data_IF_007882012378
#
_entry.id   IF_007882012378
#
_cell.length_a   1.000
_cell.length_b   1.000
_cell.length_c   1.000
_cell.angle_alpha   90.00
_cell.angle_beta   90.00
_cell.angle_gamma   90.00
#
_symmetry.space_group_name_H-M   'P 1'
#
loop_
_entity.id
_entity.type
_entity.pdbx_description
1 polymer ?
#
# COMPACT_ATOMS: atom_id res chain seq x y z
N UNK A 1 3.19 26.17 3.62
CA UNK A 1 3.83 25.04 4.24
C UNK A 1 3.15 23.92 3.44
N UNK A 2 3.82 23.37 2.77
CA UNK A 2 3.47 22.24 1.93
C UNK A 2 3.50 20.82 2.25
N UNK A 3 2.09 20.52 1.65
CA UNK A 3 1.38 19.34 2.26
C UNK A 3 2.22 18.25 1.91
N UNK A 4 3.00 17.49 2.12
CA UNK A 4 3.68 16.17 2.22
C UNK A 4 2.82 14.99 2.25
N UNK A 5 3.21 14.00 1.19
CA UNK A 5 2.06 12.67 1.18
C UNK A 5 3.56 11.99 0.50
N UNK A 6 3.56 10.34 1.76
CA UNK A 6 4.23 9.48 2.01
C UNK A 6 3.62 8.08 1.09
N UNK A 7 3.95 7.67 0.15
CA UNK A 7 3.17 6.28 -0.43
C UNK A 7 3.74 5.13 -0.24
N UNK A 8 3.51 4.46 0.91
CA UNK A 8 4.71 3.07 0.62
C UNK A 8 3.63 1.77 0.78
N UNK A 9 4.68 0.66 0.02
CA UNK A 9 3.87 -0.62 0.51
C UNK A 9 4.17 -0.86 2.07
N UNK A 10 3.55 -1.63 2.71
CA UNK A 10 3.65 -2.46 4.02
C UNK A 10 4.49 -2.72 4.80
N UNK A 11 5.67 -3.80 3.87
CA UNK A 11 6.97 -4.01 3.97
C UNK A 11 8.31 -3.22 3.82
N UNK A 12 7.93 -2.24 2.50
CA UNK A 12 9.36 -0.80 2.58
C UNK A 12 8.64 -0.08 3.73
N UNK A 13 7.09 0.33 4.28
CA UNK A 13 7.16 0.78 5.52
C UNK A 13 7.46 0.35 6.99
N UNK A 14 7.52 -0.69 7.22
CA UNK A 14 8.39 -1.40 8.26
C UNK A 14 9.81 -1.11 8.33
N UNK A 15 10.73 -1.10 7.27
CA UNK A 15 11.94 -0.76 7.72
C UNK A 15 12.20 0.36 7.26
N UNK A 16 11.38 1.16 8.14
CA UNK A 16 11.66 3.04 8.31
C UNK A 16 10.36 3.49 9.16
N UNK A 17 9.65 2.53 9.82
CA UNK A 17 8.74 2.94 10.42
C UNK A 17 8.98 3.62 11.86
N UNK A 18 10.32 2.98 12.28
CA UNK A 18 10.77 4.55 13.24
C UNK A 18 11.21 5.27 13.29
N UNK A 19 11.11 6.51 12.29
CA UNK A 19 10.86 7.41 11.87
C UNK A 19 9.55 8.28 11.95
N UNK A 20 8.28 7.32 12.69
CA UNK A 20 7.40 7.61 12.94
C UNK A 20 7.79 8.65 14.26
N UNK A 21 9.17 8.43 15.13
CA UNK A 21 9.22 9.31 16.27
C UNK A 21 9.99 10.52 15.91
N UNK A 22 10.71 10.81 14.56
CA UNK A 22 10.99 11.74 14.27
C UNK A 22 10.29 12.85 13.85
N UNK A 23 8.77 12.42 12.76
CA UNK A 23 7.84 13.12 12.89
C UNK A 23 7.04 13.47 13.75
N UNK A 24 6.42 12.72 15.11
CA UNK A 24 6.17 12.85 16.84
C UNK A 24 7.41 14.54 17.26
N UNK A 25 8.49 13.95 17.13
CA UNK A 25 10.05 14.81 18.48
C UNK A 25 9.88 16.44 17.15
N UNK A 26 9.54 16.31 16.13
CA UNK A 26 9.32 17.62 15.50
C UNK A 26 7.98 18.02 15.06
N UNK A 27 7.14 17.81 14.98
CA UNK A 27 5.84 18.26 14.99
C UNK A 27 5.64 18.53 13.56
N UNK A 28 6.24 17.23 12.73
CA UNK A 28 5.89 17.72 11.21
C UNK A 28 4.98 16.60 10.86
N UNK A 29 3.91 17.69 9.96
CA UNK A 29 2.96 17.10 9.76
C UNK A 29 3.28 15.92 7.98
N UNK A 30 2.86 15.12 8.03
CA UNK A 30 3.05 14.41 7.17
C UNK A 30 1.92 12.99 6.50
N UNK A 31 1.31 12.49 5.83
CA UNK A 31 0.35 12.10 5.46
C UNK A 31 1.47 10.83 5.23
N UNK A 32 1.23 9.47 5.89
CA UNK A 32 2.16 8.29 5.36
C UNK A 32 0.52 7.28 4.70
N UNK A 33 0.61 6.86 3.40
CA UNK A 33 -0.29 6.24 2.47
C UNK A 33 0.29 4.94 2.70
N UNK A 34 -0.03 4.02 3.45
CA UNK A 34 0.69 2.58 3.59
C UNK A 34 -0.79 1.37 2.34
N UNK A 35 0.22 1.01 1.45
CA UNK A 35 -0.74 -0.06 0.74
C UNK A 35 -0.44 -1.35 1.33
N UNK A 36 -0.88 -1.77 2.04
CA UNK A 36 -0.77 -3.00 2.80
C UNK A 36 -1.87 -4.06 2.30
N UNK A 37 -1.14 -4.70 1.52
CA UNK A 37 -1.05 -6.22 0.76
C UNK A 37 -0.78 -7.67 1.43
N UNK A 38 -0.12 -7.13 2.40
CA UNK A 38 0.66 -8.36 3.53
C UNK A 38 1.51 -9.10 2.89
N UNK A 39 2.46 -8.44 1.57
CA UNK A 39 3.45 -9.20 1.45
C UNK A 39 4.21 -8.54 0.63
N UNK A 40 5.59 -9.12 0.42
CA UNK A 40 6.56 -9.08 -0.75
C UNK A 40 6.02 -8.27 -2.38
N UNK A 41 4.90 -7.51 -2.44
CA UNK A 41 4.38 -7.62 -3.55
C UNK A 41 4.64 -8.14 -5.15
N UNK A 42 5.92 -7.56 -5.27
CA UNK A 42 6.93 -7.72 -6.82
C UNK A 42 7.78 -8.74 -6.38
N UNK A 43 8.09 -9.55 -5.08
CA UNK A 43 9.03 -10.69 -4.67
C UNK A 43 7.82 -11.67 -5.10
N UNK A 44 6.70 -11.99 -4.45
CA UNK A 44 5.47 -12.34 -4.90
C UNK A 44 5.17 -13.10 -6.21
N UNK A 45 5.29 -12.11 -6.89
CA UNK A 45 3.93 -11.83 -8.11
C UNK A 45 5.28 -12.80 -9.16
N UNK A 46 7.18 -12.18 -9.08
CA UNK A 46 7.77 -12.82 -9.55
C UNK A 46 7.75 -14.70 -8.90
N UNK A 47 8.02 -14.94 -7.80
CA UNK A 47 7.67 -16.21 -7.76
C UNK A 47 6.52 -16.75 -8.19
N UNK A 48 5.34 -16.27 -8.66
CA UNK A 48 4.62 -16.38 -9.08
C UNK A 48 3.84 -17.07 -10.82
N UNK A 49 5.01 -16.11 -11.27
CA UNK A 49 5.20 -15.96 -12.99
C UNK A 49 6.65 -16.47 -13.58
N UNK A 50 7.26 -16.90 -12.60
CA UNK A 50 9.21 -17.23 -12.71
C UNK A 50 9.27 -18.54 -11.88
N UNK A 51 8.82 -18.82 -10.84
CA UNK A 51 9.52 -19.86 -10.07
C UNK A 51 8.52 -21.12 -9.65
N UNK A 52 6.88 -21.41 -10.29
CA UNK A 52 6.23 -22.21 -10.27
C UNK A 52 5.39 -22.11 -8.75
N UNK A 53 5.22 -20.61 -8.38
CA UNK A 53 4.42 -20.69 -7.35
C UNK A 53 5.41 -20.98 -6.03
N UNK A 54 6.77 -21.15 -5.57
CA UNK A 54 7.22 -22.05 -4.95
C UNK A 54 7.44 -20.46 -3.83
N UNK A 55 6.51 -19.94 -3.05
CA UNK A 55 6.52 -18.39 -2.61
C UNK A 55 7.63 -18.78 -1.07
N UNK A 56 8.51 -17.61 -0.82
CA UNK A 56 9.63 -18.00 0.26
C UNK A 56 10.04 -16.94 0.53
N UNK A 57 9.46 -16.65 1.96
CA UNK A 57 9.59 -15.35 2.77
C UNK A 57 8.90 -14.04 1.96
N UNK A 58 7.82 -14.10 1.58
CA UNK A 58 7.27 -13.35 0.81
C UNK A 58 6.17 -12.48 1.35
N UNK A 59 5.30 -13.57 2.87
CA UNK A 59 4.43 -13.46 2.99
C UNK A 59 4.68 -12.26 4.72
N UNK A 60 3.73 -11.43 4.87
CA UNK A 60 3.97 -10.57 6.19
C UNK A 60 2.56 -10.63 6.87
N UNK A 61 1.84 -11.34 6.83
CA UNK A 61 0.58 -11.18 7.57
C UNK A 61 0.93 -11.40 9.16
N UNK A 62 1.62 -12.44 9.14
CA UNK A 62 1.97 -13.07 10.96
C UNK A 62 3.38 -12.00 11.69
N UNK A 63 3.83 -11.32 10.58
CA UNK A 63 4.72 -10.73 10.96
C UNK A 63 4.57 -9.20 11.17
N UNK A 64 3.68 -8.23 10.58
CA UNK A 64 3.44 -7.24 10.47
C UNK A 64 2.40 -6.69 11.52
N UNK A 65 3.14 -5.55 12.02
CA UNK A 65 2.07 -4.71 13.11
C UNK A 65 0.57 -4.29 12.22
N UNK A 66 -0.22 -4.06 13.69
CA UNK A 66 -1.41 -3.14 13.05
C UNK A 66 -0.70 -1.44 12.92
N UNK A 67 -0.13 -0.99 11.56
CA UNK A 67 -0.22 0.54 11.45
C UNK A 67 -1.10 1.53 11.86
N UNK A 68 -1.82 1.01 12.67
CA UNK A 68 -2.82 2.04 13.29
C UNK A 68 -2.75 2.06 14.70
N UNK A 69 -2.36 1.08 15.62
CA UNK A 69 -1.79 0.79 17.09
C UNK A 69 -0.68 1.51 16.47
N UNK A 70 0.26 1.17 15.76
CA UNK A 70 1.89 1.37 15.92
C UNK A 70 1.81 3.39 15.82
N UNK A 71 1.10 3.79 14.70
CA UNK A 71 0.73 5.38 14.58
C UNK A 71 0.60 5.97 15.83
N UNK A 72 -0.34 5.49 16.73
CA UNK A 72 -1.55 6.04 18.01
C UNK A 72 0.24 5.70 19.30
N UNK A 73 0.80 4.70 19.05
CA UNK A 73 1.72 3.88 20.37
C UNK A 73 3.00 5.24 20.24
N UNK A 74 3.40 6.10 18.99
CA UNK A 74 4.08 7.18 18.65
C UNK A 74 3.36 8.61 19.30
N UNK A 75 1.74 8.52 19.31
CA UNK A 75 1.32 9.64 19.39
C UNK A 75 0.94 10.61 18.43
N UNK A 76 0.69 9.50 17.49
CA UNK A 76 -0.02 9.98 15.95
C UNK A 76 -1.34 9.81 15.25
N UNK A 77 -1.81 10.07 14.53
CA UNK A 77 -3.17 9.59 13.90
C UNK A 77 -2.78 8.48 13.36
N UNK A 78 -4.08 7.64 13.43
CA UNK A 78 -4.25 6.31 12.74
C UNK A 78 -5.42 6.01 12.17
N UNK A 79 -5.26 5.79 11.06
CA UNK A 79 -6.12 5.54 10.17
C UNK A 79 -6.65 4.45 9.11
N UNK A 80 -7.82 3.13 9.31
CA UNK A 80 -8.01 2.17 8.05
C UNK A 80 -9.49 2.20 7.75
N UNK A 81 -9.47 2.87 6.27
CA UNK A 81 -11.12 2.67 5.65
C UNK A 81 -11.51 1.17 5.74
N UNK A 82 -12.93 0.79 5.89
CA UNK A 82 -12.96 -0.13 5.77
C UNK A 82 -13.97 -0.22 4.46
N UNK A 83 -14.94 0.84 3.68
CA UNK A 83 -14.90 1.02 2.63
C UNK A 83 -14.69 2.36 1.47
N UNK A 84 -15.18 2.16 0.55
CA UNK A 84 -14.62 3.17 0.07
C UNK A 84 -14.61 5.08 0.13
N UNK A 85 -15.90 5.52 0.84
CA UNK A 85 -16.66 6.13 1.32
C UNK A 85 -15.58 6.46 2.23
N UNK A 86 -15.33 6.31 3.01
CA UNK A 86 -14.51 6.25 4.36
C UNK A 86 -12.80 7.14 3.54
N UNK A 87 -12.10 6.40 2.88
CA UNK A 87 -11.24 6.76 2.03
C UNK A 87 -11.09 8.23 1.53
N UNK A 88 -12.63 8.96 0.86
CA UNK A 88 -12.53 9.98 0.89
C UNK A 88 -12.58 11.37 2.44
N UNK A 89 -13.20 10.63 2.69
CA UNK A 89 -13.50 11.09 4.56
C UNK A 89 -12.21 11.40 5.17
N UNK A 90 -11.42 10.19 5.41
CA UNK A 90 -10.00 10.20 6.19
C UNK A 90 -8.92 11.07 5.39
N UNK A 91 -9.22 10.84 4.08
CA UNK A 91 -7.89 11.79 3.34
C UNK A 91 -8.12 13.19 3.54
N UNK A 92 -9.49 13.80 3.75
CA UNK A 92 -10.02 14.99 3.69
C UNK A 92 -9.49 15.17 5.29
N UNK A 93 -10.02 14.29 6.13
CA UNK A 93 -9.56 14.67 7.80
C UNK A 93 -8.03 14.62 7.53
N UNK A 94 -6.86 13.77 7.44
CA UNK A 94 -5.99 13.88 6.92
C UNK A 94 -4.91 15.21 6.27
N UNK A 95 -5.52 15.72 5.45
CA UNK A 95 -5.49 17.50 4.95
C UNK A 95 -5.41 17.82 5.81
N UNK A 96 -6.71 18.23 6.60
CA UNK A 96 -7.23 19.20 7.79
C UNK A 96 -6.36 19.29 8.61
N UNK A 97 -6.13 17.74 9.63
CA UNK A 97 -5.50 17.81 10.57
C UNK A 97 -3.91 18.40 10.67
N UNK A 98 -3.22 18.95 11.65
CA UNK A 98 -2.40 19.53 11.80
C UNK A 98 -0.98 18.46 12.52
N UNK A 99 -1.62 17.55 12.85
CA UNK A 99 -0.77 15.87 13.45
C UNK A 99 -0.22 15.31 11.74
N UNK A 100 1.10 14.03 12.13
CA UNK A 100 1.30 13.49 11.19
C UNK A 100 0.37 11.98 11.18
N UNK A 101 -0.26 11.87 10.44
CA UNK A 101 -1.28 11.06 10.00
C UNK A 101 -0.59 9.68 9.33
N UNK A 102 -0.70 8.23 9.87
CA UNK A 102 -0.98 7.06 9.21
C UNK A 102 -2.03 6.45 8.49
N UNK A 103 -2.09 6.10 7.72
CA UNK A 103 -3.63 5.32 6.77
C UNK A 103 -3.01 4.42 6.29
N UNK A 104 -3.48 3.04 6.79
CA UNK A 104 -3.49 1.63 6.73
C UNK A 104 -4.05 1.54 5.47
N UNK A 105 -4.09 1.11 3.93
CA UNK A 105 -5.02 1.03 3.03
C UNK A 105 -4.71 -0.42 2.86
N UNK A 106 -5.89 -0.98 3.35
CA UNK A 106 -6.04 -2.53 2.61
C UNK A 106 -6.16 -3.08 1.41
N UNK A 107 -5.21 -3.84 0.92
CA UNK A 107 -5.15 -4.39 -0.27
C UNK A 107 -5.11 -5.65 -0.68
N UNK A 108 -6.04 -6.48 -2.04
CA UNK A 108 -5.96 -7.14 -2.35
C UNK A 108 -4.76 -7.97 -2.09
N UNK A 109 -4.39 -9.34 -1.42
CA UNK A 109 -3.10 -10.42 -1.17
C UNK A 109 -2.52 -10.09 -2.41
N UNK A 110 -3.36 -10.89 -3.57
CA UNK A 110 -2.87 -11.46 -4.91
C UNK A 110 -2.95 -10.21 -6.20
N UNK A 111 -3.25 -9.00 -5.44
CA UNK A 111 -2.86 -8.15 -6.56
C UNK A 111 -1.39 -8.13 -7.41
N UNK A 112 -1.51 -8.29 -8.52
CA UNK A 112 -0.23 -8.35 -9.49
C UNK A 112 0.13 -6.24 -10.29
N UNK A 113 1.27 -6.26 -10.22
CA UNK A 113 1.63 -5.07 -11.17
C UNK A 113 1.64 -5.30 -12.62
N UNK A 114 1.02 -4.74 -13.32
CA UNK A 114 0.91 -4.84 -14.86
C UNK A 114 0.96 -3.64 -15.78
N UNK A 115 1.83 -3.42 -16.67
CA UNK A 115 2.34 -4.59 -17.81
C UNK A 115 3.88 -4.67 -16.71
N UNK A 116 4.40 -5.92 -17.11
CA UNK A 116 6.19 -5.84 -16.52
C UNK A 116 7.00 -6.22 -17.67
N UNK A 117 8.01 -5.79 -17.91
CA UNK A 117 9.16 -6.29 -18.64
C UNK A 117 9.70 -7.55 -17.66
N UNK A 118 9.66 -9.16 -18.64
CA UNK A 118 10.04 -10.07 -17.97
C UNK A 118 12.04 -9.87 -17.80
N UNK A 119 12.59 -10.50 -17.09
CA UNK A 119 14.27 -10.66 -16.56
C UNK A 119 14.46 -10.65 -18.15
N UNK A 120 15.53 -10.08 -18.72
CA UNK A 120 15.93 -10.15 -19.84
C UNK A 120 15.50 -9.75 -21.35
N UNK A 121 14.31 -9.39 -21.02
CA UNK A 121 13.58 -9.24 -22.22
C UNK A 121 13.62 -7.77 -22.49
N UNK A 122 13.20 -7.33 -23.83
CA UNK A 122 13.03 -6.10 -23.94
C UNK A 122 11.60 -5.31 -23.94
N UNK A 123 11.81 -4.08 -23.68
CA UNK A 123 10.15 -3.25 -23.32
C UNK A 123 9.06 -3.66 -24.40
N UNK A 124 9.57 -4.02 -25.59
CA UNK A 124 8.45 -4.69 -26.44
C UNK A 124 7.89 -5.74 -26.48
N UNK A 125 8.45 -6.37 -25.26
CA UNK A 125 8.03 -7.92 -25.02
C UNK A 125 7.34 -7.87 -23.61
N UNK A 126 6.47 -7.18 -23.23
CA UNK A 126 5.88 -6.83 -21.94
C UNK A 126 4.84 -7.70 -21.85
N UNK A 127 4.59 -8.10 -20.86
CA UNK A 127 3.55 -8.94 -20.32
C UNK A 127 2.28 -8.59 -19.95
N UNK A 128 1.40 -9.01 -19.88
CA UNK A 128 0.42 -8.23 -19.68
C UNK A 128 -0.41 -7.16 -19.73
N UNK A 129 -0.10 -7.00 -21.20
CA UNK A 129 -0.36 -5.66 -21.53
C UNK A 129 -2.07 -5.25 -21.78
N UNK A 130 -2.46 -6.54 -22.13
CA UNK A 130 -3.99 -6.66 -22.16
C UNK A 130 -4.82 -6.80 -20.71
N UNK A 131 -3.90 -6.54 -19.79
CA UNK A 131 -4.50 -6.52 -18.24
C UNK A 131 -4.28 -4.87 -17.95
N UNK A 132 -3.44 -4.15 -18.53
CA UNK A 132 -3.46 -2.93 -18.48
C UNK A 132 -4.14 -1.83 -19.24
N UNK A 133 -4.88 -2.40 -20.52
CA UNK A 133 -6.04 -1.45 -21.24
C UNK A 133 -7.66 -1.33 -20.59
N UNK A 134 -7.00 -0.59 -19.33
CA UNK A 134 -8.68 -0.11 -18.84
C UNK A 134 -9.17 0.44 -20.08
N UNK A 135 -10.56 -0.66 -20.30
CA UNK A 135 -11.83 -0.49 -21.30
C UNK A 135 -12.62 0.68 -20.59
N UNK A 136 -13.42 1.41 -20.88
CA UNK A 136 -13.81 2.57 -20.16
C UNK A 136 -14.94 1.81 -19.64
N UNK A 137 -15.21 0.50 -19.34
CA UNK A 137 -15.74 -0.65 -18.17
C UNK A 137 -15.73 -0.73 -17.32
N UNK A 138 -13.80 -1.45 -17.39
CA UNK A 138 -13.25 -1.21 -16.59
C UNK A 138 -12.68 0.29 -15.67
N UNK A 139 -13.23 1.09 -15.77
CA UNK A 139 -12.59 2.24 -15.27
C UNK A 139 -14.14 2.45 -14.23
N UNK A 140 -15.17 1.92 -14.45
CA UNK A 140 -16.70 1.66 -13.43
C UNK A 140 -15.37 1.17 -12.56
N UNK A 141 -15.19 1.06 -11.42
CA UNK A 141 -14.43 0.48 -10.34
C UNK A 141 -15.21 -0.87 -9.99
N UNK A 142 -14.37 -2.24 -10.44
CA UNK A 142 -14.85 -3.33 -9.31
C UNK A 142 -15.01 -3.00 -8.22
N UNK A 143 -16.18 -3.31 -7.44
CA UNK A 143 -16.52 -3.63 -6.28
C UNK A 143 -15.60 -3.63 -6.07
N UNK A 144 -15.03 -3.33 -4.60
CA UNK A 144 -13.72 -3.70 -4.23
C UNK A 144 -14.69 -5.14 -2.67
N UNK A 145 -14.27 -5.89 -3.12
CA UNK A 145 -14.40 -6.79 -1.84
C UNK A 145 -14.05 -6.34 -0.46
N UNK A 146 -14.27 -5.55 -0.01
CA UNK A 146 -14.10 -5.28 1.48
C UNK A 146 -13.41 -6.61 2.14
N UNK A 147 -14.62 -7.11 2.45
CA UNK A 147 -14.99 -8.55 2.94
C UNK A 147 -13.35 -9.80 3.15
N UNK A 148 -13.00 -9.35 2.15
CA UNK A 148 -11.23 -10.37 1.85
C UNK A 148 -10.33 -9.84 2.13
N UNK A 149 -10.78 -8.98 2.81
CA UNK A 149 -9.02 -8.16 3.61
C UNK A 149 -9.13 -7.97 5.36
#
# INVERSE_FOLDING_TARGET
DELVVNISGDGSFQMCQQELGTLKAYDLKVINCIFNNKNLGMVRQWQDLFYDKHYSHVDLKHGSPDFVLLAEAYGLRGHKPETRADVDEIIKTAIEDEAATVIDFPMAYEMNVWPIVPPGASNMDMMGVDNCTLTSKQRETPDFDWEQV
#
